data_IF_358177824866
#
_entry.id   IF_358177824866
#
_cell.length_a   1.000
_cell.length_b   1.000
_cell.length_c   1.000
_cell.angle_alpha   90.00
_cell.angle_beta   90.00
_cell.angle_gamma   90.00
#
_symmetry.space_group_name_H-M   'P 1'
#
loop_
_entity.id
_entity.type
_entity.pdbx_description
1 polymer ?
#
# COMPACT_ATOMS: atom_id res chain seq x y z
N UNK A 1 55.50 6.45 26.07
CA UNK A 1 54.05 6.11 26.48
C UNK A 1 53.63 4.65 25.54
N UNK A 2 53.97 5.03 24.11
CA UNK A 2 53.65 3.76 23.03
C UNK A 2 54.60 2.76 23.68
N UNK A 3 55.86 3.30 23.89
CA UNK A 3 56.95 1.79 24.63
C UNK A 3 56.97 1.16 25.95
N UNK A 4 55.81 1.53 26.48
CA UNK A 4 55.36 0.41 27.39
C UNK A 4 54.69 -0.02 27.04
N UNK A 5 53.36 0.48 26.04
CA UNK A 5 52.56 -0.05 25.52
C UNK A 5 52.97 -1.77 25.37
N UNK A 6 53.68 -1.23 23.82
CA UNK A 6 54.76 -2.44 23.31
C UNK A 6 55.46 -3.50 23.91
N UNK A 7 55.78 -2.92 25.19
CA UNK A 7 56.54 -3.80 26.16
C UNK A 7 55.80 -4.54 26.70
N UNK A 8 54.68 -4.42 27.04
CA UNK A 8 53.33 -4.77 27.93
C UNK A 8 53.12 -6.18 26.97
N UNK A 9 52.66 -6.28 25.81
CA UNK A 9 52.50 -6.72 24.49
C UNK A 9 53.78 -8.04 24.54
N UNK A 10 54.67 -7.15 24.23
CA UNK A 10 56.07 -8.17 24.12
C UNK A 10 56.40 -9.40 25.03
N UNK A 11 56.11 -8.74 26.29
CA UNK A 11 56.32 -9.67 27.75
C UNK A 11 55.00 -10.13 28.14
N UNK A 12 54.09 -9.89 28.32
CA UNK A 12 52.39 -10.36 28.24
C UNK A 12 52.06 -11.40 26.56
N UNK A 13 53.08 -12.03 26.34
CA UNK A 13 52.72 -13.06 25.42
C UNK A 13 51.51 -13.91 25.00
N UNK A 14 50.95 -14.09 26.09
CA UNK A 14 49.70 -15.16 26.30
C UNK A 14 48.22 -14.23 25.93
N UNK A 15 48.46 -12.93 27.08
CA UNK A 15 47.14 -12.02 27.30
C UNK A 15 47.57 -11.26 25.44
N UNK A 16 48.76 -11.43 25.05
CA UNK A 16 48.31 -10.82 23.15
C UNK A 16 47.85 -11.63 22.88
N UNK A 17 47.90 -12.99 22.83
CA UNK A 17 47.53 -14.02 22.06
C UNK A 17 46.11 -14.22 21.79
N UNK A 18 45.47 -14.23 23.39
CA UNK A 18 44.04 -14.50 23.56
C UNK A 18 43.46 -12.96 22.93
N UNK A 19 43.97 -12.07 23.51
CA UNK A 19 43.39 -10.90 22.65
C UNK A 19 43.47 -10.92 21.15
N UNK A 20 44.55 -11.49 20.29
CA UNK A 20 44.21 -10.93 18.95
C UNK A 20 43.09 -12.70 18.14
N UNK A 21 43.07 -13.50 19.23
CA UNK A 21 42.32 -14.74 19.15
C UNK A 21 40.91 -14.51 19.23
N UNK A 22 40.64 -13.38 20.40
CA UNK A 22 39.28 -12.59 20.60
C UNK A 22 38.91 -12.06 19.40
N UNK A 23 39.61 -11.01 19.20
CA UNK A 23 39.88 -10.31 17.69
C UNK A 23 39.45 -11.16 16.79
N UNK A 24 39.90 -12.05 16.11
CA UNK A 24 39.56 -12.54 14.69
C UNK A 24 38.32 -13.58 14.83
N UNK A 25 37.99 -14.26 16.01
CA UNK A 25 37.06 -14.93 16.48
C UNK A 25 35.52 -13.60 15.88
N UNK A 26 35.94 -12.65 16.84
CA UNK A 26 35.02 -11.72 16.53
C UNK A 26 34.77 -11.41 15.43
N UNK A 27 35.42 -10.82 14.93
CA UNK A 27 35.78 -10.62 12.91
C UNK A 27 35.49 -11.78 12.39
N UNK A 28 35.41 -13.01 12.60
CA UNK A 28 34.20 -13.87 11.64
C UNK A 28 32.81 -13.72 12.29
N UNK A 29 32.58 -13.83 13.43
CA UNK A 29 31.59 -13.84 13.97
C UNK A 29 30.61 -12.78 13.04
N UNK A 30 30.64 -11.52 12.95
CA UNK A 30 30.57 -10.44 12.48
C UNK A 30 30.61 -10.22 11.03
N UNK A 31 31.70 -11.03 10.27
CA UNK A 31 32.03 -11.10 9.10
C UNK A 31 30.94 -11.10 7.82
N UNK A 32 30.40 -10.36 6.67
CA UNK A 32 29.27 -10.44 6.50
C UNK A 32 28.89 -11.88 5.32
N UNK A 33 30.49 -12.57 5.03
CA UNK A 33 30.47 -13.47 4.04
C UNK A 33 30.13 -14.74 4.98
N UNK A 34 29.11 -15.85 4.20
CA UNK A 34 28.69 -16.99 4.39
C UNK A 34 29.35 -18.03 4.49
N UNK A 35 30.26 -17.71 5.73
CA UNK A 35 31.40 -19.03 6.03
C UNK A 35 30.29 -20.48 6.78
N UNK A 36 30.45 -21.52 5.49
CA UNK A 36 29.04 -22.99 5.72
C UNK A 36 30.33 -23.51 7.22
N UNK A 37 29.70 -23.84 8.02
CA UNK A 37 30.20 -24.64 9.42
C UNK A 37 30.72 -24.13 10.00
N UNK A 38 30.51 -23.09 10.83
CA UNK A 38 30.98 -22.55 12.13
C UNK A 38 30.73 -22.69 13.25
N UNK A 39 31.18 -23.21 14.17
CA UNK A 39 30.92 -23.72 15.75
C UNK A 39 30.41 -22.04 16.49
N UNK A 40 30.59 -21.01 15.67
CA UNK A 40 30.33 -20.03 16.65
C UNK A 40 29.48 -18.68 16.01
N UNK A 41 28.60 -18.84 17.03
CA UNK A 41 27.30 -17.70 16.74
C UNK A 41 27.46 -16.35 15.50
N UNK A 42 26.89 -16.19 14.68
CA UNK A 42 27.29 -15.59 13.63
C UNK A 42 25.92 -13.89 14.01
N UNK A 43 26.64 -12.71 13.90
CA UNK A 43 25.85 -11.77 14.11
C UNK A 43 26.74 -10.64 12.66
N UNK A 44 26.19 -10.84 11.20
CA UNK A 44 27.06 -10.68 9.84
C UNK A 44 26.58 -8.85 10.13
N UNK A 45 27.75 -7.78 10.10
CA UNK A 45 27.45 -6.68 9.67
C UNK A 45 26.57 -6.94 7.97
N UNK A 46 25.41 -5.59 7.96
CA UNK A 46 24.39 -5.39 6.66
C UNK A 46 25.59 -5.02 5.68
N UNK A 47 24.90 -5.68 4.34
CA UNK A 47 25.88 -4.90 3.36
C UNK A 47 24.67 -4.83 2.06
N UNK A 48 25.39 -3.86 1.55
CA UNK A 48 24.73 -3.21 0.20
C UNK A 48 25.76 -3.22 -0.94
N UNK A 49 24.97 -3.45 -2.19
CA UNK A 49 25.91 -2.88 -3.23
C UNK A 49 26.37 -1.97 -3.25
N UNK A 50 25.19 -0.61 -3.13
CA UNK A 50 26.34 0.49 -3.09
C UNK A 50 25.57 1.77 -2.05
N UNK A 51 26.03 1.97 -1.00
CA UNK A 51 25.28 3.02 -0.06
C UNK A 51 24.20 4.04 -0.38
N UNK A 52 23.06 4.17 0.31
CA UNK A 52 22.48 4.80 0.71
C UNK A 52 22.24 6.57 -0.11
N UNK A 53 22.03 6.75 -1.09
CA UNK A 53 22.59 8.43 -1.84
C UNK A 53 20.59 8.95 -2.06
N UNK A 54 19.61 8.38 -1.70
CA UNK A 54 18.32 8.94 -1.97
C UNK A 54 18.26 10.17 -1.09
N UNK A 55 17.52 11.29 -1.20
CA UNK A 55 17.35 12.49 -0.78
C UNK A 55 15.99 11.62 0.60
N UNK A 56 16.28 12.65 1.63
CA UNK A 56 14.94 12.10 2.34
C UNK A 56 13.92 12.89 2.06
N UNK A 57 13.12 12.22 1.20
CA UNK A 57 11.85 12.45 0.99
C UNK A 57 10.85 11.99 0.58
N UNK A 58 9.76 12.56 1.07
CA UNK A 58 8.38 11.79 1.22
C UNK A 58 7.60 12.33 0.43
N UNK A 59 6.52 11.16 0.37
CA UNK A 59 5.43 11.66 -1.16
C UNK A 59 3.86 11.71 -0.57
N UNK A 60 3.12 12.73 -1.09
CA UNK A 60 1.94 12.49 -0.38
C UNK A 60 1.03 12.68 -1.38
N UNK A 61 0.11 11.22 -1.72
CA UNK A 61 -0.58 11.32 -2.91
C UNK A 61 -2.38 11.54 -2.86
N UNK A 62 -2.80 11.82 -3.15
CA UNK A 62 -4.41 12.73 -3.44
C UNK A 62 -5.07 11.80 -4.93
N UNK A 63 -6.31 11.03 -4.50
CA UNK A 63 -6.90 10.81 -5.60
C UNK A 63 -8.64 11.45 -5.76
N UNK A 64 -8.61 12.14 -6.54
CA UNK A 64 -9.79 12.60 -6.81
C UNK A 64 -10.54 12.53 -8.39
N UNK A 65 -10.91 11.11 -8.33
CA UNK A 65 -11.07 10.45 -10.02
C UNK A 65 -11.98 11.00 -11.23
N UNK A 66 -12.07 11.14 -12.40
CA UNK A 66 -12.54 12.05 -13.16
C UNK A 66 -12.56 13.48 -13.34
N UNK A 67 -11.46 14.26 -12.42
CA UNK A 67 -11.26 15.59 -12.61
C UNK A 67 -10.05 15.75 -13.51
N UNK A 68 -9.69 17.07 -13.98
CA UNK A 68 -8.82 17.88 -15.37
C UNK A 68 -7.63 17.61 -14.10
N UNK A 69 -6.82 17.79 -14.90
CA UNK A 69 -5.66 18.48 -14.25
C UNK A 69 -5.41 19.87 -13.44
N UNK A 70 -5.88 20.66 -14.36
CA UNK A 70 -6.35 22.06 -14.00
C UNK A 70 -6.95 22.03 -12.41
N UNK A 71 -8.15 21.30 -12.66
CA UNK A 71 -8.56 21.19 -11.13
C UNK A 71 -8.05 20.82 -9.91
N UNK A 72 -7.85 19.78 -10.51
CA UNK A 72 -6.21 19.09 -9.04
C UNK A 72 -5.54 19.84 -9.01
N UNK A 73 -5.15 20.57 -9.85
CA UNK A 73 -4.05 21.45 -9.21
C UNK A 73 -4.32 22.82 -8.40
N UNK A 74 -5.41 23.54 -8.94
CA UNK A 74 -5.87 24.48 -8.09
C UNK A 74 -6.77 23.96 -6.51
N UNK A 75 -7.86 23.09 -6.59
CA UNK A 75 -8.54 22.48 -5.50
C UNK A 75 -7.70 21.10 -4.26
N UNK A 76 -6.20 20.29 -4.83
CA UNK A 76 -6.06 20.12 -4.31
C UNK A 76 -4.88 19.97 -3.88
N UNK A 77 -3.41 20.10 -4.97
CA UNK A 77 -2.18 20.07 -4.78
C UNK A 77 -1.99 21.54 -4.45
N UNK A 78 -2.16 22.45 -5.27
CA UNK A 78 -1.74 23.70 -4.70
C UNK A 78 -2.14 24.04 -3.20
N UNK A 79 -3.64 23.87 -2.39
CA UNK A 79 -3.74 23.87 -0.91
C UNK A 79 -3.00 23.04 -0.36
N UNK A 80 -2.85 21.87 -0.60
CA UNK A 80 -1.66 20.73 0.04
C UNK A 80 -0.11 21.46 0.01
N UNK A 81 0.23 22.03 -1.42
CA UNK A 81 1.81 22.46 -1.38
C UNK A 81 1.94 23.90 -0.32
N UNK A 82 1.15 24.54 -0.33
CA UNK A 82 1.39 25.48 -0.35
C UNK A 82 1.37 25.28 2.17
N UNK A 83 0.28 24.43 2.38
CA UNK A 83 0.00 23.98 3.35
C UNK A 83 1.64 23.06 4.23
N UNK A 84 1.72 22.72 3.22
CA UNK A 84 3.09 21.44 3.35
C UNK A 84 4.26 22.38 3.72
N UNK A 85 4.41 23.68 2.84
CA UNK A 85 5.74 24.52 3.00
C UNK A 85 6.09 24.96 4.17
N UNK A 86 5.02 25.24 4.82
CA UNK A 86 4.84 25.69 6.66
C UNK A 86 5.90 24.61 7.42
N UNK A 87 6.23 23.18 7.17
CA UNK A 87 6.92 22.48 7.70
C UNK A 87 8.01 22.59 7.90
N UNK A 88 8.89 22.41 9.16
CA UNK A 88 9.96 23.18 9.36
C UNK A 88 10.60 21.33 8.98
N UNK A 89 11.84 21.76 8.15
CA UNK A 89 13.22 21.49 7.91
C UNK A 89 12.83 20.57 6.34
N UNK A 90 11.50 21.35 5.67
CA UNK A 90 11.27 21.59 4.14
C UNK A 90 12.40 22.49 3.62
N UNK A 91 13.38 21.56 2.52
CA UNK A 91 14.20 22.18 1.37
C UNK A 91 13.18 22.43 0.30
N UNK A 92 12.49 21.97 -0.21
CA UNK A 92 12.01 21.87 -1.39
C UNK A 92 10.43 21.02 -1.68
N UNK A 93 9.31 21.31 -2.19
CA UNK A 93 8.29 21.03 -2.78
C UNK A 93 8.15 20.55 -4.00
N UNK A 94 8.19 19.55 -4.79
CA UNK A 94 8.12 19.29 -5.67
C UNK A 94 6.44 18.71 -6.36
N UNK A 95 5.65 18.83 -7.49
CA UNK A 95 4.19 18.53 -7.22
C UNK A 95 3.91 18.46 -8.96
N UNK A 96 3.03 17.26 -9.12
CA UNK A 96 2.32 16.53 -10.28
C UNK A 96 1.11 16.71 -10.14
N UNK A 97 0.71 17.43 -11.17
CA UNK A 97 -0.92 17.21 -10.93
C UNK A 97 -1.56 16.57 -12.14
N UNK A 98 -2.09 15.47 -12.39
CA UNK A 98 -2.24 14.53 -13.56
C UNK A 98 -4.14 14.42 -13.24
N UNK A 99 -4.50 13.68 -14.42
CA UNK A 99 -5.97 13.33 -14.80
C UNK A 99 -6.52 12.51 -13.25
N UNK A 100 -7.37 12.97 -12.46
CA UNK A 100 -7.63 12.11 -10.92
C UNK A 100 -6.47 12.52 -9.81
N UNK A 101 -5.43 12.74 -10.14
CA UNK A 101 -4.24 12.26 -9.14
C UNK A 101 -3.40 13.94 -8.73
N UNK A 102 -2.88 13.43 -7.85
CA UNK A 102 -1.78 14.61 -7.30
C UNK A 102 -0.90 13.70 -6.62
N UNK A 103 0.45 14.02 -6.72
CA UNK A 103 1.31 13.60 -6.26
C UNK A 103 2.20 14.89 -5.80
N UNK A 104 2.66 15.04 -4.36
CA UNK A 104 3.53 15.86 -3.83
C UNK A 104 4.73 15.42 -3.06
N UNK A 105 5.98 15.99 -3.48
CA UNK A 105 7.08 14.95 -3.36
C UNK A 105 7.54 16.30 -2.87
N UNK A 106 7.54 16.00 -0.85
CA UNK A 106 8.53 16.78 -0.13
C UNK A 106 9.76 16.51 0.15
N UNK A 107 10.73 17.13 0.08
CA UNK A 107 12.32 17.26 0.00
C UNK A 107 12.82 17.67 1.40
N UNK A 108 13.22 17.16 2.42
CA UNK A 108 13.62 17.64 3.84
C UNK A 108 15.22 17.45 3.78
N UNK A 109 15.66 18.91 4.27
CA UNK A 109 17.10 18.78 4.97
C UNK A 109 17.78 17.51 4.87
N UNK A 110 19.37 17.05 4.91
CA UNK A 110 19.69 15.71 5.42
C UNK A 110 19.80 15.58 7.08
N UNK A 111 20.00 16.40 7.70
CA UNK A 111 19.85 16.21 9.15
C UNK A 111 18.38 15.97 9.83
N UNK A 112 17.50 16.52 8.90
CA UNK A 112 15.97 15.64 9.06
C UNK A 112 16.07 13.70 9.32
N UNK A 113 15.75 13.84 10.80
CA UNK A 113 15.46 12.29 10.67
C UNK A 113 13.74 11.92 9.77
N UNK A 114 13.84 10.19 9.27
CA UNK A 114 12.87 9.91 8.58
C UNK A 114 11.69 9.89 8.92
N UNK A 115 11.69 9.25 10.07
CA UNK A 115 10.43 9.29 10.44
C UNK A 115 9.69 10.15 11.28
N UNK A 116 10.88 10.98 11.48
CA UNK A 116 9.95 12.53 12.25
C UNK A 116 9.74 13.49 11.12
N UNK A 117 10.21 13.02 9.97
CA UNK A 117 9.53 14.02 8.67
C UNK A 117 7.91 13.97 8.58
N UNK A 118 7.82 12.51 8.66
CA UNK A 118 6.64 11.28 8.43
C UNK A 118 5.72 12.05 9.06
N UNK A 119 6.25 11.60 11.00
CA UNK A 119 4.79 12.17 11.41
C UNK A 119 4.38 13.74 11.45
N UNK A 120 5.58 14.67 11.10
CA UNK A 120 5.34 15.89 10.57
C UNK A 120 4.17 16.19 9.81
N UNK A 121 4.48 15.60 8.78
CA UNK A 121 3.29 15.98 7.36
C UNK A 121 1.95 14.58 8.22
N UNK A 122 2.14 14.22 8.62
CA UNK A 122 0.50 13.60 9.03
C UNK A 122 0.26 14.43 10.34
N UNK A 123 0.66 15.15 10.87
CA UNK A 123 0.08 16.30 11.57
C UNK A 123 -0.40 17.73 10.63
N UNK A 124 0.21 17.73 10.10
CA UNK A 124 -0.16 18.66 9.29
C UNK A 124 -1.16 18.28 8.41
N UNK A 125 -1.03 17.28 7.98
CA UNK A 125 -2.88 16.82 6.85
C UNK A 125 -3.65 16.58 7.47
N UNK A 126 -3.81 15.93 9.41
CA UNK A 126 -4.70 16.14 10.38
C UNK A 126 -4.93 17.44 10.45
N UNK A 127 -4.26 18.91 10.25
CA UNK A 127 -4.36 20.02 11.34
C UNK A 127 -5.13 20.85 9.87
N UNK A 128 -5.36 20.03 8.81
CA UNK A 128 -6.02 21.19 7.47
C UNK A 128 -7.65 21.42 7.89
N UNK A 129 -7.22 22.84 7.57
CA UNK A 129 -8.63 23.62 7.71
C UNK A 129 -9.98 22.64 7.48
N UNK A 130 -11.27 22.38 7.91
CA UNK A 130 -12.15 22.09 7.23
C UNK A 130 -12.56 22.70 5.89
N UNK A 131 -12.46 21.89 5.01
CA UNK A 131 -13.02 22.36 3.49
C UNK A 131 -12.09 23.09 2.79
N UNK A 132 -10.38 22.48 3.51
CA UNK A 132 -9.23 22.73 2.56
C UNK A 132 -9.71 22.04 1.05
N UNK A 133 -9.97 21.22 1.31
CA UNK A 133 -9.93 19.79 0.54
C UNK A 133 -11.49 19.52 -0.22
N UNK A 134 -12.13 19.00 -1.19
CA UNK A 134 -12.98 18.43 -1.97
C UNK A 134 -13.98 17.40 -0.95
N UNK A 135 -15.02 17.73 -0.85
CA UNK A 135 -15.58 16.52 -0.02
C UNK A 135 -15.44 15.16 -0.40
N UNK A 136 -14.70 14.06 0.72
CA UNK A 136 -14.68 12.78 -0.05
C UNK A 136 -12.98 12.53 -0.33
N UNK A 137 -12.28 13.42 -0.58
CA UNK A 137 -10.82 13.39 -0.85
C UNK A 137 -9.97 13.43 0.55
N UNK A 138 -8.84 12.44 0.44
CA UNK A 138 -8.04 12.01 1.45
C UNK A 138 -6.75 11.89 0.91
N UNK A 139 -5.94 12.95 1.39
CA UNK A 139 -4.57 12.87 1.04
C UNK A 139 -3.77 11.40 2.15
N UNK A 140 -3.15 10.57 1.43
CA UNK A 140 -2.51 9.79 1.30
C UNK A 140 -0.79 10.03 2.08
N UNK A 141 -0.28 9.46 2.92
CA UNK A 141 1.49 9.57 3.25
C UNK A 141 2.02 8.22 1.91
N UNK A 142 2.59 7.84 1.37
CA UNK A 142 3.23 7.34 0.59
C UNK A 142 4.36 6.02 1.29
N UNK A 143 4.57 5.10 0.62
CA UNK A 143 5.12 3.75 1.85
C UNK A 143 6.38 4.51 2.43
N UNK A 144 6.92 3.79 3.45
CA UNK A 144 8.36 3.74 3.67
C UNK A 144 9.33 3.47 2.82
N UNK A 145 9.00 3.93 1.91
CA UNK A 145 10.36 3.63 0.42
C UNK A 145 10.93 5.20 -0.13
N UNK A 146 12.30 4.60 -0.53
CA UNK A 146 12.67 6.07 -1.86
C UNK A 146 12.72 5.38 -3.10
N UNK A 147 13.06 5.89 -3.81
CA UNK A 147 12.91 5.57 -5.59
C UNK A 147 13.97 4.31 -5.52
N UNK A 148 14.98 4.49 -4.86
CA UNK A 148 15.90 2.97 -4.80
C UNK A 148 15.41 1.77 -3.94
N UNK A 149 14.02 1.60 -3.57
CA UNK A 149 13.44 0.87 -2.42
C UNK A 149 12.85 -0.05 -3.51
N UNK A 150 13.24 0.19 -4.77
CA UNK A 150 12.55 -1.09 -5.63
C UNK A 150 13.67 -2.38 -5.76
N UNK A 151 13.50 -3.23 -4.65
CA UNK A 151 14.77 -4.30 -4.94
C UNK A 151 14.20 -5.67 -5.26
N UNK A 152 13.12 -5.89 -5.84
CA UNK A 152 12.46 -7.40 -6.48
C UNK A 152 11.47 -7.05 -7.23
N UNK A 153 11.51 -7.00 -8.31
CA UNK A 153 10.83 -7.28 -10.19
C UNK A 153 10.30 -8.58 -10.19
N UNK A 154 8.81 -9.14 -10.10
CA UNK A 154 8.57 -10.42 -10.95
C UNK A 154 7.27 -10.18 -11.72
N UNK A 155 7.29 -11.27 -12.35
CA UNK A 155 5.64 -11.60 -13.52
C UNK A 155 5.18 -12.58 -12.84
N UNK A 156 3.54 -12.61 -12.73
CA UNK A 156 3.18 -13.68 -12.71
C UNK A 156 2.63 -14.63 -14.20
N UNK A 157 2.62 -15.95 -14.44
CA UNK A 157 2.81 -16.56 -15.26
C UNK A 157 2.00 -17.62 -14.87
N UNK A 158 1.13 -18.18 -15.59
CA UNK A 158 0.92 -19.78 -15.62
C UNK A 158 1.60 -20.71 -15.75
N UNK A 159 1.62 -21.93 -15.04
CA UNK A 159 3.02 -22.78 -15.09
C UNK A 159 2.57 -24.11 -15.50
N UNK A 160 2.82 -24.94 -16.22
CA UNK A 160 2.50 -26.54 -16.52
C UNK A 160 3.61 -26.99 -15.28
N UNK A 161 2.00 -27.68 -14.80
CA UNK A 161 3.21 -28.20 -12.94
C UNK A 161 3.56 -29.37 -13.82
N UNK A 162 3.78 -30.46 -14.40
CA UNK A 162 4.84 -31.54 -15.15
C UNK A 162 5.99 -31.11 -15.71
N UNK A 163 6.36 -30.32 -16.79
CA UNK A 163 7.14 -29.57 -16.82
C UNK A 163 7.84 -28.26 -16.63
N UNK A 164 7.22 -27.49 -15.55
CA UNK A 164 7.41 -26.15 -15.23
C UNK A 164 7.40 -24.96 -16.65
N UNK A 165 7.22 -24.96 -17.36
CA UNK A 165 7.37 -24.32 -18.50
C UNK A 165 5.81 -23.21 -18.36
N UNK A 166 6.07 -21.52 -19.05
CA UNK A 166 4.92 -20.69 -19.31
C UNK A 166 3.83 -21.61 -19.97
N UNK A 167 2.52 -21.84 -19.43
CA UNK A 167 1.21 -22.58 -20.14
C UNK A 167 0.33 -20.90 -20.07
N UNK A 168 -0.12 -21.12 -21.73
CA UNK A 168 -1.33 -20.44 -21.67
C UNK A 168 -2.56 -20.60 -20.42
N UNK A 169 -3.81 -19.66 -21.03
CA UNK A 169 -5.14 -20.07 -20.29
C UNK A 169 -5.37 -19.52 -18.85
N UNK A 170 -4.60 -18.70 -18.67
CA UNK A 170 -4.99 -17.99 -17.72
C UNK A 170 -4.91 -16.34 -17.78
N UNK A 171 -6.45 -15.42 -17.82
CA UNK A 171 -6.19 -14.27 -17.91
C UNK A 171 -5.83 -13.30 -17.36
N UNK A 172 -5.73 -12.18 -17.48
CA UNK A 172 -4.63 -11.20 -16.91
C UNK A 172 -5.43 -10.40 -15.70
N UNK A 173 -6.99 -10.70 -15.55
CA UNK A 173 -7.78 -10.20 -14.07
C UNK A 173 -7.66 -11.42 -13.45
N UNK A 174 -7.48 -12.64 -13.95
CA UNK A 174 -6.87 -13.81 -12.58
C UNK A 174 -5.77 -13.89 -12.11
N UNK A 175 -4.86 -12.84 -13.04
CA UNK A 175 -3.61 -13.49 -12.47
C UNK A 175 -3.44 -11.78 -11.24
N UNK A 176 -3.80 -10.86 -12.02
CA UNK A 176 -4.08 -9.87 -11.06
C UNK A 176 -4.97 -9.82 -9.37
N UNK A 177 -5.95 -10.60 -9.60
CA UNK A 177 -6.52 -10.92 -8.50
C UNK A 177 -5.37 -12.19 -8.04
N UNK A 178 -4.94 -13.07 -8.00
CA UNK A 178 -3.99 -13.42 -7.57
C UNK A 178 -2.84 -13.03 -6.56
N UNK A 179 -2.19 -11.60 -7.54
CA UNK A 179 -1.24 -10.85 -7.25
C UNK A 179 -2.12 -9.84 -6.04
N UNK A 180 -2.99 -9.13 -6.27
CA UNK A 180 -3.37 -8.86 -4.84
C UNK A 180 -4.21 -9.07 -4.15
N UNK A 181 -4.70 -10.14 -3.95
CA UNK A 181 -4.91 -11.20 -3.06
C UNK A 181 -4.60 -12.46 -2.25
N UNK A 182 -3.11 -12.32 -3.12
CA UNK A 182 -2.72 -13.47 -2.22
C UNK A 182 -1.17 -13.05 -2.22
N UNK A 183 -0.32 -13.16 -3.42
CA UNK A 183 0.77 -12.78 -3.47
C UNK A 183 1.73 -11.28 -2.74
N UNK A 184 0.63 -10.41 -3.34
CA UNK A 184 1.08 -8.78 -2.41
C UNK A 184 0.83 -9.49 -0.72
N UNK A 185 0.10 -10.19 -0.08
CA UNK A 185 -0.17 -10.34 1.07
C UNK A 185 1.26 -11.46 1.57
N UNK A 186 1.19 -12.59 1.03
CA UNK A 186 2.50 -13.20 1.32
C UNK A 186 3.58 -12.43 1.13
N UNK A 187 4.00 -11.25 0.47
CA UNK A 187 5.20 -10.81 0.41
C UNK A 187 5.31 -9.44 1.28
N UNK A 188 4.34 -9.28 1.56
CA UNK A 188 4.42 -7.70 2.46
C UNK A 188 4.31 -8.26 3.87
N UNK A 189 4.39 -9.76 4.22
CA UNK A 189 4.69 -10.12 5.47
C UNK A 189 6.04 -10.38 5.67
N UNK A 190 6.91 -10.04 4.83
CA UNK A 190 8.21 -10.23 5.10
C UNK A 190 8.99 -9.31 5.44
N UNK A 191 9.97 -9.94 6.54
CA UNK A 191 10.63 -8.28 7.37
C UNK A 191 11.48 -8.01 6.30
N UNK A 192 11.09 -6.52 6.35
CA UNK A 192 12.06 -5.30 5.69
C UNK A 192 11.69 -4.83 4.49
N UNK A 193 10.43 -5.89 3.56
CA UNK A 193 9.47 -4.98 2.84
C UNK A 193 8.17 -3.93 3.55
N UNK A 194 8.35 -2.93 2.68
CA UNK A 194 7.67 -1.61 3.35
C UNK A 194 6.20 -1.61 2.31
N UNK A 195 6.78 -1.78 1.09
CA UNK A 195 5.47 -2.31 -0.02
C UNK A 195 5.54 -3.39 -0.91
N UNK A 196 4.74 -4.19 -1.36
CA UNK A 196 4.63 -4.77 -2.61
C UNK A 196 3.49 -3.61 -3.21
N UNK A 197 4.14 -3.27 -4.48
CA UNK A 197 3.29 -2.82 -5.56
C UNK A 197 3.04 -3.74 -7.15
N UNK A 198 1.65 -3.71 -7.31
CA UNK A 198 1.23 -4.49 -8.58
C UNK A 198 0.93 -3.18 -9.46
N UNK A 199 1.57 -3.94 -10.32
CA UNK A 199 1.72 -3.08 -11.91
C UNK A 199 1.54 -4.20 -13.35
N UNK A 200 0.04 -3.64 -13.90
CA UNK A 200 0.03 -4.55 -15.19
C UNK A 200 -1.41 -4.76 -14.42
N UNK A 201 -1.52 -6.15 -15.39
CA UNK A 201 -2.98 -6.70 -15.04
C UNK A 201 -4.21 -5.72 -14.88
N UNK A 202 -5.30 -6.67 -15.36
CA UNK A 202 -6.69 -6.11 -15.12
C UNK A 202 -7.51 -6.12 -13.79
N UNK A 203 -7.69 -5.20 -12.92
CA UNK A 203 -8.76 -5.44 -11.76
C UNK A 203 -10.61 -5.25 -12.65
N UNK A 204 -11.01 -6.47 -11.39
CA UNK A 204 -11.91 -7.35 -12.27
C UNK A 204 -13.35 -6.53 -11.58
N UNK A 205 -14.03 -5.82 -12.39
CA UNK A 205 -14.85 -4.35 -12.33
C UNK A 205 -16.00 -5.09 -12.91
N UNK A 206 -17.37 -5.20 -11.69
CA UNK A 206 -18.59 -5.50 -12.86
C UNK A 206 -19.40 -4.07 -13.19
N UNK A 207 -19.64 -3.91 -14.58
CA UNK A 207 -20.43 -3.22 -15.52
C UNK A 207 -21.31 -3.26 -15.53
N UNK A 208 -22.30 -2.14 -15.04
CA UNK A 208 -23.59 -2.00 -15.55
C UNK A 208 -23.62 -1.63 -16.76
N UNK A 209 -23.68 -1.72 -18.01
CA UNK A 209 -23.76 -1.36 -19.39
C UNK A 209 -25.48 -0.79 -19.66
N UNK A 210 -25.81 0.54 -19.55
CA UNK A 210 -27.24 0.90 -19.40
C UNK A 210 -28.14 1.23 -20.92
N UNK A 211 -28.72 0.83 -20.97
CA UNK A 211 -29.63 0.79 -22.56
C UNK A 211 -30.66 2.24 -22.06
N UNK A 212 -30.28 2.80 -23.09
CA UNK A 212 -30.79 4.35 -23.27
C UNK A 212 -32.88 4.16 -23.34
N UNK A 213 -33.07 3.41 -24.45
CA UNK A 213 -34.46 3.18 -24.87
C UNK A 213 -35.44 2.24 -24.06
N UNK A 214 -34.61 1.28 -23.84
CA UNK A 214 -35.23 0.47 -21.82
C UNK A 214 -35.54 1.47 -21.45
N UNK A 215 -34.79 2.07 -20.55
CA UNK A 215 -34.60 3.14 -19.54
C UNK A 215 -36.13 3.94 -19.50
N UNK A 216 -36.06 4.51 -21.32
CA UNK A 216 -37.31 5.52 -21.68
C UNK A 216 -38.47 4.69 -21.69
N UNK A 217 -38.50 3.38 -22.11
CA UNK A 217 -39.48 3.11 -22.05
C UNK A 217 -40.39 2.42 -20.84
N UNK A 218 -39.21 1.66 -19.53
CA UNK A 218 -39.23 2.12 -18.54
C UNK A 218 -39.75 3.23 -17.55
N UNK A 219 -39.43 4.63 -18.23
CA UNK A 219 -39.71 5.50 -17.39
C UNK A 219 -38.32 6.01 -16.44
N UNK A 220 -36.93 5.41 -16.80
CA UNK A 220 -36.08 5.17 -15.34
C UNK A 220 -35.29 5.96 -15.47
N UNK A 221 -34.63 6.62 -14.56
CA UNK A 221 -33.21 7.58 -15.01
C UNK A 221 -32.36 6.73 -14.26
N UNK A 222 -31.00 7.37 -14.96
CA UNK A 222 -29.43 6.89 -14.50
C UNK A 222 -29.59 6.95 -12.92
N UNK A 223 -29.80 7.98 -12.14
CA UNK A 223 -30.02 7.64 -10.72
C UNK A 223 -31.17 6.70 -9.74
N UNK A 224 -31.93 6.60 -10.79
CA UNK A 224 -32.68 5.38 -10.45
C UNK A 224 -31.99 3.98 -10.16
N UNK A 225 -31.09 3.99 -11.87
CA UNK A 225 -30.75 2.26 -10.97
C UNK A 225 -29.72 2.56 -10.43
N UNK A 226 -28.24 3.35 -10.44
CA UNK A 226 -27.71 3.64 -9.35
C UNK A 226 -27.88 3.88 -8.22
N UNK A 227 -29.18 4.17 -8.03
CA UNK A 227 -29.49 4.44 -6.35
C UNK A 227 -30.49 2.65 -6.23
N UNK A 228 -30.78 1.98 -6.98
CA UNK A 228 -31.26 0.78 -6.61
C UNK A 228 -30.20 -0.71 -6.51
N UNK A 229 -28.73 -0.37 -7.08
CA UNK A 229 -27.62 -1.27 -6.96
C UNK A 229 -26.95 -1.18 -5.59
N UNK A 230 -26.64 0.92 -5.35
CA UNK A 230 -26.26 0.94 -3.81
C UNK A 230 -27.27 0.39 -3.11
N UNK A 231 -28.40 -0.01 -2.67
CA UNK A 231 -29.37 -0.33 -2.20
C UNK A 231 -29.67 -1.66 -1.61
N UNK A 232 -28.62 -2.22 -3.48
CA UNK A 232 -29.17 -3.79 -3.16
C UNK A 232 -27.67 -4.99 -2.86
N UNK A 233 -27.07 -3.83 -2.29
CA UNK A 233 -25.01 -3.97 -1.94
C UNK A 233 -25.17 -4.22 -0.52
N UNK A 234 -25.99 -5.00 0.46
CA UNK A 234 -25.91 -4.34 1.98
C UNK A 234 -26.05 -5.19 2.79
N UNK A 235 -25.34 -6.25 3.48
CA UNK A 235 -25.96 -7.18 5.13
C UNK A 235 -26.41 -5.51 6.17
N UNK A 236 -27.36 -6.34 6.57
CA UNK A 236 -28.12 -5.73 7.94
C UNK A 236 -27.66 -6.57 9.38
N UNK A 237 -27.33 -6.11 10.28
CA UNK A 237 -27.50 -6.35 11.69
C UNK A 237 -28.67 -6.58 12.46
N UNK A 238 -29.35 -7.55 13.05
CA UNK A 238 -30.46 -6.82 13.66
C UNK A 238 -30.61 -7.89 14.79
N UNK A 239 -29.47 -6.95 15.61
CA UNK A 239 -29.18 -7.30 17.16
C UNK A 239 -29.60 -8.84 17.55
N UNK A 240 -29.69 -9.01 18.59
CA UNK A 240 -29.40 -10.94 19.13
C UNK A 240 -31.24 -10.60 19.74
N UNK A 241 -31.50 -12.23 19.54
CA UNK A 241 -32.26 -13.05 20.16
C UNK A 241 -31.95 -13.94 20.89
N UNK A 242 -32.77 -13.85 22.37
CA UNK A 242 -32.64 -15.04 22.82
C UNK A 242 -33.55 -16.21 23.03
N UNK A 243 -33.08 -17.40 22.64
CA UNK A 243 -34.26 -18.53 23.12
C UNK A 243 -33.64 -19.68 23.72
N UNK A 244 -34.01 -20.21 25.23
CA UNK A 244 -33.66 -21.33 25.62
C UNK A 244 -32.13 -20.93 26.43
N UNK A 245 -32.05 -19.40 26.79
CA UNK A 245 -30.79 -18.62 27.63
C UNK A 245 -29.68 -19.35 26.37
N UNK A 246 -29.64 -18.99 25.71
CA UNK A 246 -28.77 -19.38 24.65
C UNK A 246 -28.87 -18.30 23.69
N UNK A 247 -28.10 -16.96 23.32
CA UNK A 247 -28.24 -15.63 22.08
C UNK A 247 -27.50 -16.05 20.86
N UNK A 248 -28.84 -15.77 19.98
CA UNK A 248 -28.57 -16.36 18.36
C UNK A 248 -28.44 -14.61 17.48
N UNK A 249 -27.44 -14.15 17.11
CA UNK A 249 -27.04 -13.24 16.71
C UNK A 249 -27.89 -13.19 14.85
N UNK A 250 -29.08 -12.54 14.62
CA UNK A 250 -29.53 -11.98 13.65
C UNK A 250 -28.75 -11.30 12.72
N UNK A 251 -28.36 -11.91 11.82
CA UNK A 251 -28.12 -11.19 10.08
C UNK A 251 -28.86 -11.54 9.05
N UNK A 252 -29.12 -9.92 8.28
CA UNK A 252 -30.00 -10.05 7.05
C UNK A 252 -28.52 -9.99 5.84
N UNK A 253 -28.51 -10.91 4.90
CA UNK A 253 -27.53 -11.23 4.38
C UNK A 253 -28.38 -10.33 2.54
N UNK A 254 -27.44 -9.64 2.00
CA UNK A 254 -27.97 -8.56 1.10
C UNK A 254 -26.78 -8.24 -0.14
N UNK A 255 -25.31 -8.77 0.56
CA UNK A 255 -24.23 -8.53 -0.77
C UNK A 255 -24.31 -9.18 -1.76
N UNK A 256 -24.35 -9.12 -2.98
CA UNK A 256 -24.01 -9.58 -4.18
C UNK A 256 -22.80 -10.34 -4.12
N UNK A 257 -23.05 -11.48 -4.43
CA UNK A 257 -21.83 -12.45 -5.00
C UNK A 257 -21.57 -12.77 -6.42
N UNK A 258 -22.72 -12.64 -7.39
CA UNK A 258 -22.28 -13.23 -9.03
C UNK A 258 -23.12 -12.09 -9.71
N UNK A 259 -23.19 -11.90 -10.85
CA UNK A 259 -23.66 -10.99 -11.88
C UNK A 259 -25.36 -11.46 -11.64
N UNK A 260 -25.78 -12.34 -11.49
CA UNK A 260 -27.41 -13.10 -11.30
C UNK A 260 -27.64 -12.29 -10.11
N UNK A 261 -27.18 -11.51 -9.25
CA UNK A 261 -27.73 -10.28 -8.05
C UNK A 261 -27.81 -9.36 -8.21
N UNK A 262 -27.15 -9.05 -9.68
CA UNK A 262 -26.92 -7.66 -10.17
C UNK A 262 -28.29 -7.45 -10.88
N UNK A 263 -28.73 -8.53 -11.52
CA UNK A 263 -29.74 -8.76 -12.68
C UNK A 263 -31.25 -8.39 -11.89
N UNK A 264 -31.07 -8.96 -10.69
CA UNK A 264 -32.39 -9.48 -9.71
C UNK A 264 -32.69 -8.01 -9.07
N UNK A 265 -31.51 -7.00 -9.12
CA UNK A 265 -31.48 -5.79 -8.15
C UNK A 265 -33.15 -5.07 -8.68
N UNK A 266 -33.77 -4.45 -8.01
CA UNK A 266 -35.22 -3.97 -8.57
C UNK A 266 -35.04 -2.07 -8.74
N UNK A 267 -35.33 -1.99 -9.58
CA UNK A 267 -35.43 -0.52 -10.39
C UNK A 267 -36.33 -0.24 -9.65
N UNK A 268 -37.77 -0.03 -9.98
CA UNK A 268 -38.75 0.63 -9.68
C UNK A 268 -39.96 -1.12 -10.04
N UNK A 269 -41.18 -0.69 -9.18
CA UNK A 269 -42.01 -1.85 -9.09
C UNK A 269 -43.39 -0.80 -9.80
N UNK A 270 -44.04 -1.66 -10.83
CA UNK A 270 -45.02 -0.92 -11.27
C UNK A 270 -46.67 -1.37 -10.49
N UNK A 271 -47.16 -0.98 -10.39
CA UNK A 271 -48.67 -1.56 -9.72
C UNK A 271 -49.68 -1.60 -11.06
N UNK A 272 -49.94 -2.88 -11.76
CA UNK A 272 -50.81 -3.71 -12.73
C UNK A 272 -52.33 -3.30 -11.87
N UNK A 273 -52.91 -2.01 -11.79
CA UNK A 273 -54.11 -2.32 -11.81
C UNK A 273 -54.56 -3.33 -12.56
N UNK A 274 -55.58 -4.40 -12.24
CA UNK A 274 -55.87 -5.15 -13.43
C UNK A 274 -57.20 -4.59 -13.08
N UNK A 275 -57.72 -4.61 -14.78
CA UNK A 275 -59.13 -3.94 -15.04
C UNK A 275 -59.73 -5.28 -14.77
N UNK A 276 -60.94 -5.15 -13.79
CA UNK A 276 -62.27 -5.63 -13.03
C UNK A 276 -62.75 -6.31 -14.16
#
# INVERSE_FOLDING_TARGET
MLNKIIRYFLENRVITILILVLVVVWGISTSPFNWHGGIIPRNPIPVDAIPDIGDNQQIVATEWMGRSPKDIQDQITYPLTTSLLGIPGVKSIRSSSMFGMSFIYIIFDDNIEFYWSRSRILEKLNSLPPGTLPEGVQPALGPDATALGQIYWYTLEGRDPATGKPTGGWNAEELRTIQDYYVKYSLSAAEGVSEVASAGGFVKEYQVELNPDAMRAFNVSVMDIMGAIKKSNLDIGAETMEINKVEYLIRGLGYIKDVSDLEKAVVTVYRYASPM
#
